data_IF_785531265415
#
_entry.id   IF_785531265415
#
_cell.length_a   1.000
_cell.length_b   1.000
_cell.length_c   1.000
_cell.angle_alpha   90.00
_cell.angle_beta   90.00
_cell.angle_gamma   90.00
#
_symmetry.space_group_name_H-M   'P 1'
#
loop_
_entity.id
_entity.type
_entity.pdbx_description
1 polymer ?
#
# COMPACT_ATOMS: atom_id res chain seq x y z
N UNK A 1 53.16 -7.85 -40.08
CA UNK A 1 52.96 -6.88 -38.81
C UNK A 1 51.81 -6.91 -38.50
N UNK A 2 51.67 -6.99 -37.04
CA UNK A 2 50.12 -7.51 -36.30
C UNK A 2 49.39 -6.90 -36.44
N UNK A 3 47.94 -6.92 -36.15
CA UNK A 3 47.12 -8.11 -35.51
C UNK A 3 45.87 -7.70 -35.59
N UNK A 4 45.21 -9.05 -35.03
CA UNK A 4 43.85 -8.72 -34.97
C UNK A 4 43.36 -8.73 -33.61
N UNK A 5 42.34 -7.53 -33.32
CA UNK A 5 41.64 -7.59 -32.45
C UNK A 5 40.30 -6.76 -32.42
N UNK A 6 38.94 -7.47 -32.85
CA UNK A 6 37.97 -6.54 -32.17
C UNK A 6 37.79 -6.56 -31.08
N UNK A 7 37.89 -5.40 -30.48
CA UNK A 7 37.21 -5.22 -29.08
C UNK A 7 35.65 -4.52 -29.55
N UNK A 8 34.94 -5.33 -28.14
CA UNK A 8 34.03 -4.77 -28.40
C UNK A 8 33.21 -4.06 -26.91
N UNK A 9 33.32 -3.05 -27.08
CA UNK A 9 33.38 -1.75 -26.20
C UNK A 9 32.43 -1.57 -26.07
N UNK A 10 31.62 -1.96 -24.90
CA UNK A 10 30.37 -1.61 -24.60
C UNK A 10 30.51 -0.46 -23.35
N UNK A 11 30.29 1.09 -23.51
CA UNK A 11 30.15 2.18 -23.74
C UNK A 11 28.85 1.44 -22.24
N UNK A 12 29.65 1.84 -21.13
CA UNK A 12 28.36 1.47 -19.58
C UNK A 12 28.25 2.87 -19.57
N UNK A 13 26.64 3.62 -19.98
CA UNK A 13 26.17 4.67 -19.70
C UNK A 13 26.33 4.54 -17.95
N UNK A 14 26.74 5.97 -17.31
CA UNK A 14 26.87 5.72 -15.54
C UNK A 14 25.63 6.65 -15.41
N UNK A 15 25.01 7.45 -16.22
CA UNK A 15 23.69 7.77 -15.88
C UNK A 15 22.39 6.62 -15.89
N UNK A 16 22.38 5.90 -16.53
CA UNK A 16 21.43 4.99 -16.76
C UNK A 16 21.89 4.20 -15.97
N UNK A 17 23.10 3.44 -15.27
CA UNK A 17 23.60 2.96 -13.68
C UNK A 17 22.70 3.54 -12.86
N UNK A 18 23.23 5.17 -12.53
CA UNK A 18 22.85 5.26 -11.56
C UNK A 18 21.13 5.55 -11.56
N UNK A 19 20.33 5.48 -12.86
CA UNK A 19 18.69 5.48 -12.79
C UNK A 19 18.24 4.28 -12.69
N UNK A 20 19.10 2.95 -12.38
CA UNK A 20 18.98 1.59 -12.08
C UNK A 20 18.16 1.06 -11.22
N UNK A 21 17.97 2.40 -10.07
CA UNK A 21 17.93 2.26 -8.48
C UNK A 21 16.57 1.62 -8.50
N UNK A 22 15.88 0.61 -8.55
CA UNK A 22 15.01 -0.21 -8.19
C UNK A 22 14.33 0.22 -6.64
N UNK A 23 15.09 1.11 -5.86
CA UNK A 23 14.82 1.19 -4.43
C UNK A 23 13.31 2.28 -4.48
N UNK A 24 13.08 2.74 -5.38
CA UNK A 24 11.74 4.04 -5.50
C UNK A 24 10.41 3.13 -5.89
N UNK A 25 10.71 1.89 -6.08
CA UNK A 25 9.14 1.03 -5.74
C UNK A 25 8.61 0.68 -4.76
N UNK A 26 9.58 0.27 -3.70
CA UNK A 26 9.27 -0.21 -2.61
C UNK A 26 9.00 1.41 -0.98
N UNK A 27 9.05 2.34 -1.67
CA UNK A 27 8.61 2.92 -0.27
C UNK A 27 6.96 3.36 -0.32
N UNK A 28 6.10 2.97 -1.39
CA UNK A 28 4.63 3.08 -2.10
C UNK A 28 3.95 2.09 -0.90
N UNK A 29 4.60 1.01 -0.57
CA UNK A 29 3.67 -0.15 -0.12
C UNK A 29 3.89 0.21 1.59
N UNK A 30 4.55 0.65 2.32
CA UNK A 30 3.47 1.19 3.50
C UNK A 30 2.41 1.71 3.37
N UNK A 31 1.02 0.79 3.21
CA UNK A 31 0.19 0.79 3.21
C UNK A 31 -0.43 0.61 5.12
N UNK A 32 -0.62 2.20 5.29
CA UNK A 32 -1.44 2.17 6.29
C UNK A 32 -2.41 0.99 6.88
N UNK A 33 -1.82 0.11 7.68
CA UNK A 33 -2.28 -1.07 7.57
C UNK A 33 -3.55 -0.56 9.12
N UNK A 34 -3.23 0.18 9.70
CA UNK A 34 -4.27 0.04 10.69
C UNK A 34 -4.96 2.06 10.48
N UNK A 35 -6.15 1.91 10.70
CA UNK A 35 -6.60 3.08 11.15
C UNK A 35 -7.32 3.19 12.35
N UNK A 36 -7.43 4.33 13.12
CA UNK A 36 -8.55 4.76 14.55
C UNK A 36 -9.52 4.67 13.78
N UNK A 37 -10.35 3.78 15.21
CA UNK A 37 -11.67 3.47 15.01
C UNK A 37 -12.06 4.83 15.71
N UNK A 38 -13.37 5.60 14.47
CA UNK A 38 -14.36 6.90 14.64
C UNK A 38 -14.91 6.73 15.91
N UNK A 39 -15.44 5.96 16.94
CA UNK A 39 -15.40 5.93 18.38
C UNK A 39 -14.66 6.41 19.81
N UNK A 40 -13.76 4.89 19.52
CA UNK A 40 -12.96 5.89 20.20
C UNK A 40 -11.71 5.51 20.08
N UNK A 41 -11.23 5.78 18.87
CA UNK A 41 -9.72 6.38 18.43
C UNK A 41 -8.86 5.33 18.76
N UNK A 42 -8.91 3.97 19.10
CA UNK A 42 -7.85 3.20 19.34
C UNK A 42 -7.75 2.82 17.84
N UNK A 43 -6.45 2.37 17.26
CA UNK A 43 -5.65 1.35 16.05
C UNK A 43 -6.68 0.25 15.73
N UNK A 44 -7.35 0.10 14.79
CA UNK A 44 -7.66 -0.94 14.20
C UNK A 44 -6.75 -1.13 13.00
N UNK A 45 -6.51 -2.87 12.72
CA UNK A 45 -5.87 -3.09 11.76
C UNK A 45 -6.42 -3.72 11.21
N UNK A 46 -7.07 -3.63 9.49
CA UNK A 46 -7.62 -4.17 8.50
C UNK A 46 -7.34 -5.51 7.75
N UNK A 47 -7.89 -6.05 8.75
CA UNK A 47 -7.43 -7.76 8.74
C UNK A 47 -8.83 -8.19 7.69
N UNK A 48 -8.29 -8.10 6.46
CA UNK A 48 -9.14 -8.78 5.07
C UNK A 48 -9.44 -7.68 4.33
N UNK A 49 -10.16 -8.02 3.41
CA UNK A 49 -10.82 -7.51 1.79
C UNK A 49 -12.24 -6.24 2.04
N UNK A 50 -13.21 -6.75 3.21
CA UNK A 50 -14.04 -6.09 3.34
C UNK A 50 -14.11 -5.20 3.67
N UNK A 51 -15.03 -3.57 3.53
CA UNK A 51 -14.65 -2.58 4.30
C UNK A 51 -15.76 -2.29 5.17
N UNK A 52 -16.77 -3.09 5.37
CA UNK A 52 -17.26 -3.00 6.96
C UNK A 52 -16.30 -3.61 8.12
N UNK A 53 -15.84 -2.39 9.44
CA UNK A 53 -15.13 -3.35 10.42
C UNK A 53 -15.44 -3.04 11.94
N UNK A 54 -15.24 -3.56 12.69
CA UNK A 54 -15.75 -4.05 13.72
C UNK A 54 -15.33 -3.24 15.00
N UNK A 55 -14.94 -2.49 15.47
CA UNK A 55 -13.81 -2.31 16.33
C UNK A 55 -13.64 -3.67 17.50
N UNK A 56 -12.61 -3.83 17.93
CA UNK A 56 -12.27 -5.34 18.41
C UNK A 56 -12.11 -4.99 20.03
N UNK A 57 -12.57 -3.63 20.50
CA UNK A 57 -12.68 -3.43 21.51
C UNK A 57 -13.77 -3.66 22.31
N UNK A 58 -14.17 -4.38 23.35
CA UNK A 58 -15.36 -5.12 23.66
C UNK A 58 -16.18 -4.15 24.40
N UNK A 59 -16.11 -2.57 24.97
CA UNK A 59 -16.90 -2.05 25.32
C UNK A 59 -17.17 -0.87 24.26
N UNK A 60 -16.55 -1.11 22.71
CA UNK A 60 -16.69 0.40 21.63
C UNK A 60 -17.91 -0.59 20.71
N UNK A 61 -17.13 -1.90 20.11
CA UNK A 61 -17.40 -2.43 18.87
C UNK A 61 -18.53 -1.99 17.68
N UNK A 62 -18.08 -0.83 17.83
CA UNK A 62 -18.43 0.03 16.55
C UNK A 62 -18.41 -0.52 15.05
N UNK A 63 -19.26 -0.56 14.47
CA UNK A 63 -19.63 -1.17 13.32
C UNK A 63 -19.15 0.24 12.11
N UNK A 64 -18.43 0.06 11.52
CA UNK A 64 -17.78 1.67 10.48
C UNK A 64 -17.39 0.90 9.08
N UNK A 65 -17.28 1.88 8.43
CA UNK A 65 -16.76 1.57 6.85
C UNK A 65 -15.05 2.15 6.86
N UNK A 66 -14.54 1.23 6.94
CA UNK A 66 -12.56 1.39 6.83
C UNK A 66 -12.48 2.81 5.67
N UNK A 67 -13.17 2.64 4.21
CA UNK A 67 -13.33 4.05 3.76
C UNK A 67 -13.44 5.07 4.08
N UNK A 68 -14.80 5.55 4.53
CA UNK A 68 -15.71 6.60 4.78
C UNK A 68 -14.73 6.97 6.12
N UNK A 69 -14.71 6.01 7.32
CA UNK A 69 -14.65 6.23 8.63
C UNK A 69 -15.87 6.78 9.52
N UNK A 70 -16.86 6.75 8.91
CA UNK A 70 -18.50 6.60 9.13
C UNK A 70 -18.76 5.07 9.75
N UNK A 71 -20.25 5.29 10.43
CA UNK A 71 -20.83 4.17 11.04
C UNK A 71 -21.15 3.34 9.19
N UNK A 72 -21.23 1.88 9.83
CA UNK A 72 -21.35 1.46 8.43
C UNK A 72 -22.88 1.09 8.09
N UNK A 73 -23.03 1.52 6.74
CA UNK A 73 -24.60 1.64 6.13
C UNK A 73 -24.27 1.11 4.93
N UNK A 74 -25.58 1.15 4.17
CA UNK A 74 -26.65 0.46 3.28
C UNK A 74 -25.42 1.46 1.67
N UNK A 75 -25.28 2.49 2.21
CA UNK A 75 -24.69 3.34 1.13
C UNK A 75 -23.13 2.73 0.78
N UNK A 76 -22.71 2.65 1.82
CA UNK A 76 -20.87 1.78 1.82
C UNK A 76 -21.22 0.61 1.20
N UNK A 77 -22.18 -0.31 1.69
CA UNK A 77 -22.48 -1.45 1.07
C UNK A 77 -22.77 -1.76 -0.50
N UNK A 78 -23.33 -0.79 -1.14
CA UNK A 78 -23.65 -0.62 -2.38
C UNK A 78 -22.19 0.03 -3.03
N UNK A 79 -21.53 1.39 -2.38
CA UNK A 79 -20.02 1.99 -3.40
C UNK A 79 -19.52 1.80 -3.23
N UNK A 80 -18.86 0.48 -2.16
CA UNK A 80 -17.40 0.41 -1.31
C UNK A 80 -17.74 -0.75 -0.68
N UNK A 81 -18.29 -2.27 -1.22
CA UNK A 81 -18.33 -2.97 0.03
C UNK A 81 -16.78 -3.68 0.39
N UNK A 82 -16.17 -3.92 -0.48
CA UNK A 82 -14.70 -4.57 -0.83
C UNK A 82 -13.61 -3.56 -1.32
N UNK A 83 -12.82 -3.84 -1.07
CA UNK A 83 -11.67 -3.26 -1.94
C UNK A 83 -11.62 -3.76 -3.24
#
# INVERSE_FOLDING_TARGET
TFGATAATGYEIDEHAATQARWEEASKATIKKTTKPCPHCHVPVEKNGGCMHMKCPRPQCRFEWCWNCGLAWNRTCMGDHWFD
#
